data_IF_582457035212
#
_entry.id   IF_582457035212
#
_cell.length_a   1.000
_cell.length_b   1.000
_cell.length_c   1.000
_cell.angle_alpha   90.00
_cell.angle_beta   90.00
_cell.angle_gamma   90.00
#
_symmetry.space_group_name_H-M   'P 1'
#
loop_
_entity.id
_entity.type
_entity.pdbx_description
1 polymer ?
#
# COMPACT_ATOMS: atom_id res chain seq x y z
N UNK A 1 -16.41 -8.23 -21.91
CA UNK A 1 -16.46 -7.75 -20.97
C UNK A 1 -15.34 -7.67 -20.22
N UNK A 2 -14.92 -7.01 -19.06
CA UNK A 2 -13.78 -6.50 -18.25
C UNK A 2 -13.51 -8.14 -18.52
N UNK A 3 -12.17 -8.61 -18.18
CA UNK A 3 -11.41 -9.69 -18.04
C UNK A 3 -11.02 -9.76 -17.48
N UNK A 4 -11.13 -10.70 -16.14
CA UNK A 4 -10.63 -10.67 -14.96
C UNK A 4 -9.75 -11.60 -15.14
N UNK A 5 -8.61 -11.90 -14.94
CA UNK A 5 -7.62 -13.20 -15.92
C UNK A 5 -7.62 -13.50 -14.15
N UNK A 6 -7.61 -12.73 -12.94
CA UNK A 6 -7.04 -13.91 -11.91
C UNK A 6 -8.49 -14.49 -11.39
N UNK A 7 -8.02 -15.79 -10.26
CA UNK A 7 -9.37 -15.92 -9.70
C UNK A 7 -9.96 -15.28 -8.63
N UNK A 8 -11.16 -15.80 -8.21
CA UNK A 8 -11.72 -14.78 -7.27
C UNK A 8 -10.59 -14.55 -6.01
N UNK A 9 -9.84 -15.72 -5.47
CA UNK A 9 -9.16 -15.93 -4.12
C UNK A 9 -7.78 -14.85 -5.01
N UNK A 10 -7.21 -14.98 -5.60
CA UNK A 10 -6.02 -14.13 -6.23
C UNK A 10 -6.62 -12.43 -6.12
N UNK A 11 -7.58 -12.14 -6.97
CA UNK A 11 -8.48 -10.96 -6.95
C UNK A 11 -8.63 -10.17 -5.20
N UNK A 12 -9.06 -10.71 -4.42
CA UNK A 12 -9.36 -10.90 -3.21
C UNK A 12 -7.92 -10.31 -2.52
N UNK A 13 -7.13 -11.81 -2.29
CA UNK A 13 -5.53 -11.27 -1.99
C UNK A 13 -4.90 -10.03 -2.51
N UNK A 14 -5.09 -9.64 -3.69
CA UNK A 14 -4.59 -8.75 -4.00
C UNK A 14 -4.89 -7.01 -4.29
N UNK A 15 -6.53 -7.21 -3.58
CA UNK A 15 -6.93 -6.00 -3.64
C UNK A 15 -7.10 -5.75 -1.81
N UNK A 16 -7.08 -6.69 -1.02
CA UNK A 16 -6.86 -6.45 0.16
C UNK A 16 -5.26 -7.24 0.81
N UNK A 17 -4.22 -6.22 0.41
CA UNK A 17 -3.26 -6.54 1.08
C UNK A 17 -2.68 -6.24 2.48
N UNK A 18 -2.22 -6.85 3.25
CA UNK A 18 -1.42 -6.45 4.34
C UNK A 18 -1.00 -4.60 4.14
N UNK A 19 -0.93 -3.81 5.30
CA UNK A 19 -0.73 -2.51 5.11
C UNK A 19 0.68 -2.36 6.55
N UNK A 20 1.76 -2.02 6.39
CA UNK A 20 2.71 -1.74 6.86
C UNK A 20 3.02 -0.11 6.90
N UNK A 21 3.04 -0.06 8.00
CA UNK A 21 3.51 2.11 8.24
C UNK A 21 5.32 1.56 8.01
N UNK A 22 5.49 2.78 7.91
CA UNK A 22 6.99 3.60 7.58
C UNK A 22 7.25 4.27 8.13
N UNK A 23 8.46 4.41 9.32
CA UNK A 23 9.09 5.95 9.76
C UNK A 23 10.10 6.02 9.85
N UNK A 24 11.03 7.22 9.14
CA UNK A 24 12.19 7.38 8.64
C UNK A 24 12.73 8.30 9.05
N UNK A 25 13.99 8.18 9.97
CA UNK A 25 14.82 9.23 10.18
C UNK A 25 14.97 10.28 9.01
N UNK A 26 15.39 11.27 10.01
CA UNK A 26 15.81 12.94 8.64
C UNK A 26 17.04 12.54 7.69
N UNK A 27 17.98 11.59 8.39
CA UNK A 27 19.20 11.05 7.83
C UNK A 27 18.61 9.96 6.95
N UNK A 28 17.78 8.99 6.75
CA UNK A 28 17.49 7.77 5.90
C UNK A 28 16.52 8.67 5.08
N UNK A 29 16.00 9.66 5.11
CA UNK A 29 15.51 10.12 3.98
C UNK A 29 16.51 10.62 3.17
N UNK A 30 17.25 11.51 3.53
CA UNK A 30 18.63 12.06 2.68
C UNK A 30 19.34 11.55 1.80
N UNK A 31 19.46 10.15 2.43
CA UNK A 31 20.38 8.93 1.91
C UNK A 31 19.55 8.05 0.87
N UNK A 32 18.34 8.34 0.87
CA UNK A 32 17.29 7.33 0.02
C UNK A 32 16.81 8.71 -0.96
N UNK A 33 17.05 9.69 -1.01
CA UNK A 33 16.69 10.53 -1.55
C UNK A 33 17.74 11.28 -2.83
N UNK A 34 18.98 10.60 -2.34
CA UNK A 34 19.78 10.59 -3.64
C UNK A 34 19.32 9.80 -4.78
N UNK A 35 18.74 9.00 -4.66
CA UNK A 35 18.08 7.85 -5.85
C UNK A 35 16.68 8.57 -6.28
N UNK A 36 16.50 9.77 -5.82
CA UNK A 36 15.14 10.59 -6.43
C UNK A 36 13.70 9.98 -5.76
N UNK A 37 14.08 9.00 -4.93
CA UNK A 37 13.32 8.05 -4.61
C UNK A 37 13.16 8.07 -2.68
N UNK A 38 11.78 7.97 -2.22
CA UNK A 38 11.72 7.70 -0.91
C UNK A 38 11.93 6.24 -0.81
N UNK A 39 11.54 6.26 0.74
CA UNK A 39 12.20 4.47 1.10
C UNK A 39 10.74 4.03 0.71
N UNK A 40 10.08 4.17 0.34
CA UNK A 40 8.63 3.15 0.22
C UNK A 40 8.67 2.61 -0.67
N UNK A 41 9.08 4.00 -1.95
CA UNK A 41 9.03 4.09 -3.33
C UNK A 41 10.40 2.59 -3.62
N UNK A 42 11.45 2.73 -2.90
CA UNK A 42 12.72 1.92 -2.90
C UNK A 42 12.18 0.43 -2.24
N UNK A 43 11.28 0.43 -1.70
CA UNK A 43 10.75 -1.25 -1.14
C UNK A 43 9.37 -1.40 -2.06
N UNK A 44 8.71 -0.86 -2.52
CA UNK A 44 7.48 -0.92 -3.39
C UNK A 44 8.09 -2.34 -4.50
N UNK A 45 8.76 -2.41 -5.04
CA UNK A 45 9.05 -3.49 -6.32
C UNK A 45 9.58 -5.22 -4.80
N UNK A 46 9.84 -4.97 -4.55
CA UNK A 46 9.50 -6.21 -3.03
C UNK A 46 8.90 -6.52 -2.07
N UNK A 47 7.70 -6.13 -2.27
CA UNK A 47 6.43 -6.06 -1.68
C UNK A 47 5.84 -7.52 -2.36
N UNK A 48 5.76 -7.93 -2.79
CA UNK A 48 5.29 -9.35 -3.81
C UNK A 48 6.54 -10.20 -3.64
N UNK A 49 6.21 -11.27 -2.77
CA UNK A 49 6.81 -12.34 -3.11
C UNK A 49 6.41 -13.55 -3.85
N UNK A 50 7.48 -13.60 -4.69
CA UNK A 50 7.35 -14.32 -5.73
C UNK A 50 7.40 -15.90 -5.40
N UNK A 51 7.79 -16.44 -4.38
CA UNK A 51 8.59 -17.79 -3.62
C UNK A 51 6.78 -17.92 -2.92
N UNK A 52 6.96 -19.30 -2.92
CA UNK A 52 5.95 -19.95 -2.14
C UNK A 52 6.45 -20.14 -0.74
N UNK A 53 5.81 -19.68 0.28
CA UNK A 53 5.98 -19.20 1.52
C UNK A 53 5.37 -20.43 2.48
N UNK A 54 6.12 -21.27 3.37
CA UNK A 54 5.21 -22.02 4.35
C UNK A 54 5.47 -21.50 5.57
N UNK A 55 4.00 -21.28 6.16
CA UNK A 55 4.12 -20.78 7.45
C UNK A 55 3.24 -22.28 8.01
N UNK A 56 3.71 -22.31 9.34
CA UNK A 56 3.15 -22.91 10.23
C UNK A 56 2.17 -22.44 11.60
N UNK A 57 0.64 -23.08 11.59
CA UNK A 57 -0.21 -22.73 12.27
C UNK A 57 0.55 -23.20 14.01
N UNK A 58 -0.37 -22.27 15.01
CA UNK A 58 -0.11 -23.31 15.92
C UNK A 58 -0.44 -24.54 16.63
N UNK A 59 -1.01 -25.35 15.59
CA UNK A 59 -1.10 -26.90 15.82
C UNK A 59 -0.08 -27.38 14.84
N UNK A 60 0.93 -27.06 14.42
CA UNK A 60 2.00 -27.11 13.55
C UNK A 60 1.79 -28.03 11.93
N UNK A 61 0.44 -26.99 12.14
CA UNK A 61 0.54 -27.89 10.58
C UNK A 61 0.82 -26.44 9.26
N UNK A 62 1.84 -26.78 8.31
CA UNK A 62 2.41 -26.21 6.93
C UNK A 62 1.03 -25.65 6.04
N UNK A 63 1.31 -24.37 6.01
CA UNK A 63 0.34 -23.67 5.17
C UNK A 63 1.07 -22.66 3.99
N UNK A 64 0.71 -23.30 2.98
CA UNK A 64 1.59 -22.45 2.23
C UNK A 64 0.52 -21.91 1.63
N UNK A 65 1.77 -20.40 1.47
CA UNK A 65 1.19 -19.03 1.33
C UNK A 65 2.19 -18.56 -0.39
N UNK A 66 1.10 -18.41 -0.95
CA UNK A 66 1.15 -17.91 -2.43
C UNK A 66 1.38 -16.37 -2.94
N UNK A 67 1.99 -15.98 -3.61
CA UNK A 67 1.85 -14.15 -4.16
C UNK A 67 1.51 -13.58 -2.83
N UNK A 68 2.01 -13.68 -2.06
CA UNK A 68 2.08 -12.59 -0.45
C UNK A 68 2.42 -11.59 -1.35
N UNK A 69 1.47 -10.26 -1.66
CA UNK A 69 1.65 -9.01 -1.22
C UNK A 69 1.33 -8.06 0.29
N UNK A 70 2.47 -7.32 -0.09
CA UNK A 70 2.00 -6.35 1.45
C UNK A 70 2.44 -5.07 1.26
N UNK A 71 1.45 -3.88 1.59
CA UNK A 71 1.40 -2.79 0.71
C UNK A 71 2.01 -1.74 1.98
N UNK A 72 3.70 -0.82 1.59
CA UNK A 72 4.40 -0.15 2.54
C UNK A 72 3.63 0.83 2.39
N UNK A 73 3.18 1.95 3.77
CA UNK A 73 3.23 3.50 3.33
C UNK A 73 3.87 3.80 4.52
N UNK A 74 4.27 5.23 4.03
CA UNK A 74 4.50 6.39 5.21
C UNK A 74 3.26 6.74 6.07
N UNK A 75 3.66 7.19 7.33
CA UNK A 75 2.64 7.38 8.54
C UNK A 75 2.15 8.86 8.23
N UNK A 76 1.09 8.82 7.89
CA UNK A 76 0.08 9.76 7.42
C UNK A 76 -0.38 10.30 8.68
N UNK A 77 -0.12 11.00 9.67
CA UNK A 77 -0.93 11.70 10.87
C UNK A 77 -1.99 12.78 10.46
N UNK A 78 -2.20 13.13 9.28
CA UNK A 78 -3.18 14.30 8.94
C UNK A 78 -4.59 14.02 9.42
N UNK A 79 -5.58 14.89 10.04
CA UNK A 79 -6.66 14.37 9.77
C UNK A 79 -7.95 14.49 8.63
N UNK A 80 -8.19 13.74 8.13
CA UNK A 80 -8.60 13.16 7.20
C UNK A 80 -10.32 13.51 7.41
N UNK A 81 -10.72 13.98 6.88
CA UNK A 81 -12.22 13.79 7.39
C UNK A 81 -13.14 12.82 6.43
N UNK A 82 -13.78 12.65 7.73
CA UNK A 82 -14.50 11.10 7.75
C UNK A 82 -14.33 9.93 6.82
N UNK A 83 -14.83 8.62 6.92
CA UNK A 83 -14.87 7.49 5.61
C UNK A 83 -15.20 7.78 4.62
N UNK A 84 -15.40 8.87 3.75
CA UNK A 84 -15.89 8.88 2.48
C UNK A 84 -14.68 9.70 1.81
N UNK A 85 -14.63 8.95 0.71
CA UNK A 85 -13.68 9.64 -0.33
C UNK A 85 -13.46 11.31 -0.28
N UNK A 86 -12.09 11.15 -0.53
CA UNK A 86 -12.16 13.09 -0.37
C UNK A 86 -12.19 13.36 -2.33
N UNK A 87 -12.30 14.97 -1.94
CA UNK A 87 -12.64 15.49 -3.38
C UNK A 87 -10.75 14.92 -4.03
N UNK A 88 -10.10 15.21 -3.66
CA UNK A 88 -8.39 14.49 -4.16
C UNK A 88 -8.86 13.08 -4.82
N UNK A 89 -9.28 12.46 -3.87
CA UNK A 89 -9.16 10.77 -4.58
C UNK A 89 -10.16 10.88 -5.24
N UNK A 90 -11.43 11.54 -5.81
CA UNK A 90 -12.45 11.57 -6.32
C UNK A 90 -11.68 11.95 -7.51
N UNK A 91 -11.52 13.02 -7.75
CA UNK A 91 -10.30 13.93 -8.54
C UNK A 91 -9.71 12.70 -9.55
N UNK A 92 -8.79 12.10 -8.92
CA UNK A 92 -7.97 10.83 -9.51
C UNK A 92 -8.88 9.83 -9.88
N UNK A 93 -10.00 9.37 -9.47
CA UNK A 93 -10.51 8.20 -9.66
C UNK A 93 -11.24 8.66 -10.92
N UNK A 94 -11.55 10.13 -11.18
CA UNK A 94 -12.46 10.52 -12.43
C UNK A 94 -10.97 10.95 -13.26
N UNK A 95 -10.00 10.70 -13.32
CA UNK A 95 -8.92 11.17 -14.36
C UNK A 95 -8.51 9.82 -14.73
N UNK A 96 -8.55 8.99 -13.76
CA UNK A 96 -8.55 7.59 -14.48
C UNK A 96 -9.41 6.62 -15.08
N UNK A 97 -10.39 7.09 -14.93
CA UNK A 97 -11.62 6.55 -16.24
C UNK A 97 -11.30 7.31 -17.21
N UNK A 98 -10.77 9.11 -17.35
CA UNK A 98 -10.86 9.55 -18.82
C UNK A 98 -9.69 8.70 -19.67
N UNK A 99 -8.71 8.60 -18.48
CA UNK A 99 -7.56 8.38 -18.95
C UNK A 99 -7.47 6.59 -19.79
N UNK A 100 -8.19 5.81 -19.50
CA UNK A 100 -8.50 4.75 -19.74
C UNK A 100 -9.71 4.58 -20.92
N UNK A 101 -10.12 5.07 -21.50
CA UNK A 101 -11.09 4.70 -22.50
C UNK A 101 -10.62 3.99 -23.57
N UNK A 102 -12.16 3.16 -24.15
CA UNK A 102 -11.44 2.37 -25.19
C UNK A 102 -11.38 3.10 -25.97
N UNK A 103 -9.93 2.25 -27.08
CA UNK A 103 -9.85 3.10 -27.91
C UNK A 103 -11.03 2.71 -29.32
N UNK A 104 -10.97 4.14 -29.88
CA UNK A 104 -12.48 3.83 -30.97
C UNK A 104 -12.49 3.01 -31.85
N UNK A 105 -11.28 1.87 -32.21
CA UNK A 105 -11.53 0.83 -33.03
C UNK A 105 -11.49 -0.33 -32.48
N UNK A 106 -12.05 0.11 -31.11
CA UNK A 106 -12.59 -0.99 -30.14
C UNK A 106 -13.86 -2.26 -30.48
N UNK A 107 -13.81 -3.46 -30.61
CA UNK A 107 -14.86 -4.01 -30.67
C UNK A 107 -16.28 -3.55 -30.00
N UNK A 108 -17.47 -3.48 -30.63
CA UNK A 108 -18.65 -2.94 -30.64
C UNK A 108 -19.59 -4.14 -30.87
N UNK A 109 -20.51 -4.05 -29.67
CA UNK A 109 -21.46 -5.39 -29.73
C UNK A 109 -22.90 -4.44 -30.02
N UNK A 110 -23.36 -4.88 -31.22
CA UNK A 110 -24.81 -3.70 -31.56
C UNK A 110 -26.06 -4.89 -30.78
N UNK A 111 -26.72 -4.02 -29.81
CA UNK A 111 -28.04 -4.79 -29.28
C UNK A 111 -29.21 -3.69 -29.75
N UNK A 112 -29.97 -4.57 -30.24
CA UNK A 112 -31.48 -3.98 -30.75
C UNK A 112 -32.11 -4.18 -29.35
N UNK A 113 -32.76 -3.00 -29.00
CA UNK A 113 -34.24 -3.34 -27.87
C UNK A 113 -35.33 -2.24 -28.58
N UNK A 114 -36.49 -3.20 -28.98
CA UNK A 114 -37.06 -2.46 -30.00
C UNK A 114 -36.59 -1.66 -31.50
N UNK A 115 -36.97 -0.10 -31.13
CA UNK A 115 -36.31 0.88 -31.58
C UNK A 115 -35.14 1.40 -31.66
N UNK A 116 -34.16 0.98 -30.17
CA UNK A 116 -32.97 1.75 -29.84
C UNK A 116 -32.14 0.59 -31.10
N UNK A 117 -31.02 1.23 -31.09
CA UNK A 117 -29.90 0.58 -31.40
C UNK A 117 -28.79 0.89 -30.38
N UNK A 118 -28.30 0.05 -29.72
CA UNK A 118 -27.49 0.45 -28.48
C UNK A 118 -25.96 -0.25 -29.12
N UNK A 119 -25.25 0.31 -29.49
CA UNK A 119 -23.45 0.21 -29.52
C UNK A 119 -22.89 -0.03 -28.35
N UNK A 120 -22.84 -1.07 -27.58
CA UNK A 120 -21.46 -1.29 -26.57
C UNK A 120 -20.24 -1.60 -26.92
N UNK A 121 -19.47 -0.94 -25.83
CA UNK A 121 -18.27 -1.73 -26.25
C UNK A 121 -17.98 -2.82 -25.58
N UNK A 122 -17.19 -4.30 -26.37
CA UNK A 122 -17.21 -5.37 -26.13
C UNK A 122 -16.41 -5.16 -24.29
N UNK A 123 -15.38 -4.18 -24.34
CA UNK A 123 -14.58 -4.53 -23.16
C UNK A 123 -14.28 -3.00 -22.30
N UNK A 124 -14.44 -2.77 -20.63
CA UNK A 124 -14.51 -1.89 -20.57
C UNK A 124 -12.71 -1.47 -19.61
N UNK A 125 -12.16 -1.14 -20.59
CA UNK A 125 -10.81 -1.06 -19.72
C UNK A 125 -10.86 0.29 -18.67
N UNK A 126 -11.23 1.42 -18.83
CA UNK A 126 -11.75 2.46 -17.79
C UNK A 126 -11.84 1.74 -16.01
N UNK A 127 -12.83 0.60 -16.00
CA UNK A 127 -13.58 0.01 -14.95
C UNK A 127 -12.68 -0.86 -14.66
N UNK A 128 -12.23 -1.58 -15.07
CA UNK A 128 -10.86 -2.32 -13.96
C UNK A 128 -9.48 -1.04 -13.39
N UNK A 129 -9.34 -0.18 -14.27
CA UNK A 129 -8.49 0.78 -13.76
C UNK A 129 -9.24 1.51 -12.60
N UNK A 130 -10.26 1.71 -12.49
CA UNK A 130 -11.29 2.66 -11.43
C UNK A 130 -11.31 1.84 -10.16
N UNK A 131 -11.65 0.47 -11.00
CA UNK A 131 -12.35 -0.55 -9.61
C UNK A 131 -10.80 -0.88 -8.82
N UNK A 132 -9.75 -0.88 -9.65
CA UNK A 132 -8.71 -1.84 -8.77
C UNK A 132 -7.81 0.13 -8.29
N UNK A 133 -7.99 1.00 -8.42
CA UNK A 133 -7.74 2.36 -7.67
C UNK A 133 -8.44 2.73 -6.47
N UNK A 134 -10.11 2.31 -6.83
CA UNK A 134 -11.12 2.66 -5.92
C UNK A 134 -10.58 1.85 -4.77
N UNK A 135 -10.58 0.72 -4.90
CA UNK A 135 -10.43 -0.62 -3.89
C UNK A 135 -8.70 0.04 -2.99
N UNK A 136 -8.01 0.48 -3.68
CA UNK A 136 -6.78 0.75 -2.82
C UNK A 136 -6.97 2.23 -2.64
N UNK A 137 -7.61 3.06 -2.74
CA UNK A 137 -8.22 4.41 -1.97
C UNK A 137 -9.06 4.20 -0.75
N UNK A 138 -9.68 3.14 -0.72
CA UNK A 138 -10.43 3.08 0.24
C UNK A 138 -9.86 3.77 2.03
N UNK A 139 -9.91 4.24 2.80
CA UNK A 139 -9.95 4.77 4.17
C UNK A 139 -10.37 3.82 4.94
N UNK A 140 -9.27 3.51 6.30
CA UNK A 140 -9.45 2.37 7.49
C UNK A 140 -10.70 3.16 7.94
N UNK A 141 -11.42 1.96 7.92
CA UNK A 141 -13.21 2.59 8.69
C UNK A 141 -12.74 1.28 10.78
N UNK A 142 -14.10 2.16 11.57
CA UNK A 142 -13.78 1.88 12.51
C UNK A 142 -14.41 0.22 12.84
N UNK A 143 -14.99 -0.03 11.85
CA UNK A 143 -16.09 -0.89 11.91
C UNK A 143 -15.48 -2.50 10.62
N UNK A 144 -13.98 -2.31 10.38
CA UNK A 144 -13.57 -3.47 9.68
C UNK A 144 -11.83 -3.37 9.78
N UNK A 145 -11.15 -4.32 9.62
CA UNK A 145 -10.15 -4.17 9.73
C UNK A 145 -9.04 -4.37 8.31
N UNK A 146 -9.61 -3.46 7.49
CA UNK A 146 -9.04 -3.48 6.23
C UNK A 146 -8.80 -2.03 6.00
N UNK A 147 -7.37 -2.23 5.55
CA UNK A 147 -6.37 -1.06 5.41
C UNK A 147 -5.96 -0.56 6.65
N UNK A 148 -5.83 -1.45 8.11
CA UNK A 148 -5.06 -1.30 9.39
C UNK A 148 -3.67 -1.76 8.83
N UNK A 149 -2.75 -0.91 9.62
CA UNK A 149 -1.53 -1.08 9.73
C UNK A 149 -1.19 -2.14 10.47
N UNK A 150 -0.58 -3.66 10.48
CA UNK A 150 -0.38 -4.57 11.13
C UNK A 150 1.33 -3.92 11.69
N UNK A 151 1.91 -3.68 10.96
CA UNK A 151 3.51 -3.52 12.23
C UNK A 151 3.98 -1.70 11.61
N UNK A 152 4.93 -1.54 11.97
CA UNK A 152 5.96 -0.46 11.80
C UNK A 152 7.26 -0.61 11.52
N UNK A 153 7.25 -0.16 10.21
CA UNK A 153 9.23 -0.42 9.68
C UNK A 153 9.39 1.24 10.71
N UNK A 154 10.52 0.65 11.69
CA UNK A 154 11.59 2.40 12.26
C UNK A 154 12.85 2.26 10.95
N UNK A 155 12.84 3.20 10.39
CA UNK A 155 13.94 3.28 9.00
C UNK A 155 15.22 4.12 10.09
N UNK A 156 16.33 3.87 10.16
CA UNK A 156 17.48 4.83 10.73
C UNK A 156 18.47 4.64 9.79
N UNK A 157 19.32 5.80 9.27
CA UNK A 157 20.53 5.85 8.88
C UNK A 157 21.47 5.30 9.87
N UNK A 158 22.68 4.64 8.80
CA UNK A 158 24.11 4.51 9.84
C UNK A 158 24.67 5.59 9.58
N UNK A 159 24.83 6.79 9.33
CA UNK A 159 25.11 7.71 9.17
C UNK A 159 24.99 8.96 10.02
N UNK A 160 23.84 8.30 11.00
CA UNK A 160 23.45 8.75 11.80
C UNK A 160 24.63 8.82 13.17
N UNK A 161 25.10 9.81 13.76
CA UNK A 161 25.78 9.72 14.73
C UNK A 161 25.69 8.54 16.44
N UNK A 162 24.02 8.54 16.72
CA UNK A 162 23.89 7.52 17.30
C UNK A 162 22.37 6.96 16.98
N UNK A 163 22.44 5.95 15.97
CA UNK A 163 21.52 5.48 15.52
C UNK A 163 20.43 4.60 16.48
N UNK A 164 21.23 4.01 17.79
CA UNK A 164 19.98 3.40 18.35
C UNK A 164 19.43 4.65 19.42
N UNK A 165 19.66 5.81 19.43
CA UNK A 165 18.88 7.14 20.25
C UNK A 165 18.01 6.96 19.01
N UNK A 166 18.04 7.38 17.57
CA UNK A 166 17.24 7.11 16.54
C UNK A 166 16.02 6.81 16.46
N UNK A 167 16.39 5.10 16.71
CA UNK A 167 15.27 4.35 16.63
C UNK A 167 14.43 4.18 18.16
N UNK A 168 14.84 4.87 18.97
CA UNK A 168 14.08 4.86 20.43
C UNK A 168 13.34 6.14 20.17
N UNK A 169 13.64 6.97 19.34
CA UNK A 169 12.67 8.33 18.88
C UNK A 169 11.56 7.88 18.30
N UNK A 170 11.89 7.24 17.00
CA UNK A 170 11.15 6.64 16.37
C UNK A 170 9.90 5.55 16.92
N UNK A 171 10.30 4.59 17.67
CA UNK A 171 9.35 4.06 18.07
C UNK A 171 8.86 4.68 19.74
N UNK A 172 9.35 5.65 20.17
CA UNK A 172 8.30 6.64 20.92
C UNK A 172 7.33 7.53 20.03
N UNK A 173 8.00 8.35 18.92
CA UNK A 173 6.85 8.32 17.94
C UNK A 173 5.53 7.33 17.40
N UNK A 174 5.89 6.53 17.23
CA UNK A 174 5.05 5.68 16.67
C UNK A 174 4.48 5.32 17.94
N UNK A 175 4.67 4.96 18.96
CA UNK A 175 3.94 4.86 20.31
C UNK A 175 2.55 6.27 20.89
N UNK A 176 3.11 7.53 20.57
CA UNK A 176 2.45 8.33 20.76
C UNK A 176 1.41 8.54 19.47
N UNK A 177 1.83 8.03 18.02
CA UNK A 177 0.81 8.22 17.19
C UNK A 177 -0.10 7.04 17.65
N UNK A 178 0.13 5.60 17.96
CA UNK A 178 -1.06 5.16 18.47
C UNK A 178 -1.83 5.40 19.52
N UNK A 179 -1.08 5.84 20.87
CA UNK A 179 -1.94 5.71 21.91
C UNK A 179 -2.11 7.36 22.13
N UNK A 180 -1.63 8.23 21.65
CA UNK A 180 -2.06 9.92 22.20
C UNK A 180 -3.53 10.10 22.16
N UNK A 181 -3.94 9.44 21.14
CA UNK A 181 -5.85 10.09 21.13
C UNK A 181 -5.60 11.53 20.49
N UNK A 182 -4.98 11.67 19.98
CA UNK A 182 -4.80 13.19 18.79
C UNK A 182 -4.76 12.70 17.60
N UNK A 183 -4.36 11.87 17.31
CA UNK A 183 -5.26 11.50 16.12
C UNK A 183 -6.03 10.61 15.79
N UNK A 184 -6.64 10.55 14.89
CA UNK A 184 -7.63 9.35 14.39
C UNK A 184 -7.45 8.80 13.49
N UNK A 185 -6.51 8.79 12.64
CA UNK A 185 -5.29 7.92 11.66
C UNK A 185 -3.78 8.22 11.42
N UNK A 186 -3.19 6.97 11.41
CA UNK A 186 -3.82 6.10 10.82
C UNK A 186 -4.38 5.00 12.06
N UNK A 187 -5.07 3.88 11.44
CA UNK A 187 -5.57 3.08 12.43
C UNK A 187 -4.69 1.47 12.27
N UNK A 188 -4.62 0.75 13.40
CA UNK A 188 -3.70 -0.09 13.76
C UNK A 188 -4.33 -1.07 13.87
N UNK A 189 -3.71 -2.37 13.95
CA UNK A 189 -4.62 -3.47 13.53
C UNK A 189 -5.16 -4.15 15.18
N UNK A 190 -3.64 -4.17 16.17
CA UNK A 190 -3.46 -4.23 17.50
C UNK A 190 -3.28 -3.37 18.14
N UNK A 191 -3.16 -3.07 19.64
CA UNK A 191 -2.86 -2.20 20.44
C UNK A 191 -1.21 -2.36 20.42
N UNK A 192 -0.62 -3.42 20.52
CA UNK A 192 0.94 -3.42 20.55
C UNK A 192 1.36 -3.77 19.33
N UNK A 193 1.46 -2.70 18.29
CA UNK A 193 2.20 -2.71 16.89
C UNK A 193 3.65 -3.54 16.61
N UNK A 194 3.62 -4.79 16.15
CA UNK A 194 5.22 -5.37 15.73
C UNK A 194 6.00 -4.27 15.10
N UNK A 195 7.17 -3.76 15.86
CA UNK A 195 8.37 -2.85 15.68
C UNK A 195 9.62 -3.41 15.21
N UNK A 196 9.74 -3.33 13.47
CA UNK A 196 10.87 -3.60 12.87
C UNK A 196 11.72 -2.60 12.34
N UNK A 197 13.48 -3.20 13.53
CA UNK A 197 14.40 -2.02 12.63
C UNK A 197 15.09 -2.19 11.66
N UNK A 198 14.92 -1.34 10.58
CA UNK A 198 15.99 -1.14 9.45
C UNK A 198 17.12 -0.36 9.73
N UNK A 199 18.48 -0.90 9.79
CA UNK A 199 19.34 0.33 9.27
C UNK A 199 19.62 0.54 7.90
N UNK A 200 19.78 1.43 7.15
CA UNK A 200 19.86 1.73 6.04
C UNK A 200 21.47 2.26 6.07
N UNK A 201 22.38 1.38 5.02
CA UNK A 201 23.84 2.07 4.83
C UNK A 201 24.15 2.53 3.31
N UNK A 202 24.51 3.69 3.35
CA UNK A 202 24.80 4.04 1.59
C UNK A 202 26.16 3.47 1.44
N UNK A 203 26.21 2.31 0.77
CA UNK A 203 27.91 1.87 -0.23
C UNK A 203 28.57 3.07 -0.42
N UNK A 204 28.16 4.45 -0.84
CA UNK A 204 28.94 5.52 -1.60
C UNK A 204 29.32 6.16 -0.34
N UNK A 205 28.67 5.99 0.86
CA UNK A 205 29.20 7.15 2.27
C UNK A 205 30.17 5.99 2.91
N UNK A 206 30.55 4.92 2.91
CA UNK A 206 30.95 3.58 3.93
C UNK A 206 32.45 3.51 3.07
N UNK A 207 33.54 4.04 4.23
CA UNK A 207 34.95 3.89 3.99
C UNK A 207 34.95 2.23 3.81
N UNK A 208 36.13 1.67 2.77
CA UNK A 208 36.40 0.64 2.44
C UNK A 208 37.10 -0.57 3.96
N UNK A 209 37.53 0.39 4.39
CA UNK A 209 38.35 0.07 5.56
C UNK A 209 37.57 -0.69 6.79
N UNK A 210 37.34 -1.89 6.27
CA UNK A 210 37.04 -2.90 7.50
C UNK A 210 38.40 -4.10 7.64
#
# INVERSE_FOLDING_TARGET
MAQCVLSVHEFIQDSFVPMIAVLCSGEAERVTRKNNLNFVELLRPFCRLTSEGHIRDPNNQLQTVKNLRICVSNVVTSPSPSASLGASQNRLLSEVVFSCQPQEAAQTTAMRTGDYHLNLNVTTPWFEAYRENFLQSMPASDHEFLNHYLACLLVVSSTEAVPVEQFLKLSQEQHKIQHSGEYTNPKWFIPNTLKYYVLLHDMNEGDEQR
#
